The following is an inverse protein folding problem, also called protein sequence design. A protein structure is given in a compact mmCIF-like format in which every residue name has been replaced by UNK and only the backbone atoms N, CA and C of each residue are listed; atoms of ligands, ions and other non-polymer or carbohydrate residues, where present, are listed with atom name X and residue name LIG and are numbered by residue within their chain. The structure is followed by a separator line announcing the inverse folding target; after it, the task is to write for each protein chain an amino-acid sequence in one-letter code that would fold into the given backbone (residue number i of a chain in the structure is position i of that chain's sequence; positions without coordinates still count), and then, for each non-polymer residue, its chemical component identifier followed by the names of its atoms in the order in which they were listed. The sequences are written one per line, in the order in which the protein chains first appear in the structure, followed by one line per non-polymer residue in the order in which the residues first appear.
data_IF_584480160661
#
_entry.id   IF_584480160661
#
_cell.length_a   1.000
_cell.length_b   1.000
_cell.length_c   1.000
_cell.angle_alpha   90.00
_cell.angle_beta   90.00
_cell.angle_gamma   90.00
#
_symmetry.space_group_name_H-M   'P 1'
#
loop_
_entity.id
_entity.type
_entity.pdbx_description
1 polymer ?
#
# COMPACT_ATOMS: atom_id res chain seq x y z
N UNK A 1 -29.88 -29.05 8.58
CA UNK A 1 -30.70 -28.00 7.29
C UNK A 1 -29.47 -27.84 6.47
N UNK A 2 -28.93 -28.33 5.07
CA UNK A 2 -28.35 -28.56 4.59
C UNK A 2 -27.63 -27.18 3.32
N UNK A 3 -26.83 -26.57 3.74
CA UNK A 3 -25.62 -24.94 3.05
C UNK A 3 -26.04 -25.55 2.01
N UNK A 4 -26.51 -24.84 1.08
CA UNK A 4 -26.11 -24.30 -0.69
C UNK A 4 -25.96 -23.05 -1.33
N UNK A 5 -24.31 -23.20 -1.26
CA UNK A 5 -23.46 -22.41 -2.04
C UNK A 5 -24.27 -22.21 -3.69
N UNK A 6 -24.08 -20.96 -4.27
CA UNK A 6 -24.43 -21.07 -5.69
C UNK A 6 -23.30 -21.54 -6.57
N UNK A 7 -23.30 -22.20 -7.20
CA UNK A 7 -22.38 -22.91 -8.27
C UNK A 7 -21.99 -21.90 -9.93
N UNK A 8 -20.77 -21.90 -10.65
CA UNK A 8 -20.40 -20.73 -11.55
C UNK A 8 -20.95 -21.27 -12.85
N UNK A 9 -21.37 -20.65 -13.91
CA UNK A 9 -21.43 -21.15 -15.08
C UNK A 9 -20.50 -21.99 -16.10
N UNK A 10 -20.78 -23.36 -17.18
CA UNK A 10 -20.13 -23.56 -17.08
C UNK A 10 -19.39 -23.10 -18.84
N UNK A 11 -18.56 -23.75 -19.04
CA UNK A 11 -17.70 -23.51 -20.10
C UNK A 11 -18.00 -23.70 -21.47
N UNK A 12 -17.62 -23.10 -22.80
CA UNK A 12 -17.14 -22.81 -23.68
C UNK A 12 -16.67 -23.78 -24.08
N UNK A 13 -16.54 -24.62 -25.53
CA UNK A 13 -15.59 -25.67 -25.90
C UNK A 13 -15.31 -24.79 -27.20
N UNK A 14 -14.21 -24.82 -27.70
CA UNK A 14 -13.64 -24.08 -29.03
C UNK A 14 -13.93 -25.15 -30.28
N UNK A 15 -13.71 -24.81 -31.50
CA UNK A 15 -13.10 -24.96 -32.19
C UNK A 15 -13.11 -26.73 -33.23
N UNK A 16 -13.91 -26.61 -34.52
CA UNK A 16 -12.92 -27.49 -36.01
C UNK A 16 -13.07 -26.67 -36.81
N UNK A 17 -12.38 -26.18 -37.32
CA UNK A 17 -12.32 -26.08 -39.15
C UNK A 17 -12.58 -27.44 -40.03
N UNK A 18 -12.66 -27.20 -41.36
CA UNK A 18 -11.94 -27.83 -42.36
C UNK A 18 -12.05 -26.35 -43.63
N UNK A 19 -10.26 -25.89 -43.61
CA UNK A 19 -9.70 -25.74 -45.00
C UNK A 19 -9.92 -27.05 -45.95
N UNK A 20 -9.68 -27.34 -47.28
CA UNK A 20 -9.43 -26.04 -48.33
C UNK A 20 -10.65 -26.73 -49.36
N UNK A 21 -10.58 -26.21 -50.93
CA UNK A 21 -9.39 -25.67 -51.72
C UNK A 21 -9.92 -25.61 -53.05
N UNK A 22 -9.81 -24.06 -53.86
CA UNK A 22 -9.88 -23.86 -55.29
C UNK A 22 -10.53 -23.66 -55.89
N UNK A 23 -11.07 -22.50 -56.46
CA UNK A 23 -10.83 -21.99 -57.39
C UNK A 23 -10.83 -20.83 -57.59
N UNK A 24 -9.96 -19.92 -57.92
CA UNK A 24 -9.60 -18.87 -58.29
C UNK A 24 -10.36 -18.49 -59.93
N UNK A 25 -10.85 -17.54 -60.39
CA UNK A 25 -11.51 -17.20 -61.52
C UNK A 25 -11.83 -15.52 -61.32
N UNK A 26 -10.55 -14.75 -60.99
CA UNK A 26 -10.50 -13.53 -62.22
C UNK A 26 -10.66 -13.21 -62.82
N UNK A 27 -11.86 -12.67 -63.43
CA UNK A 27 -12.36 -11.79 -64.63
C UNK A 27 -12.51 -10.35 -63.69
N UNK A 28 -11.50 -9.63 -64.15
CA UNK A 28 -10.85 -8.66 -65.11
C UNK A 28 -11.45 -8.72 -66.54
N UNK A 29 -12.77 -7.82 -65.78
CA UNK A 29 -13.52 -7.10 -67.18
C UNK A 29 -12.65 -5.64 -67.10
N UNK A 30 -11.60 -6.27 -68.33
CA UNK A 30 -10.74 -5.07 -68.93
C UNK A 30 -11.45 -4.57 -69.63
N UNK A 31 -11.04 -3.42 -69.47
CA UNK A 31 -11.48 -1.97 -70.71
C UNK A 31 -11.46 -2.29 -71.89
N UNK A 32 -12.80 -3.02 -72.54
CA UNK A 32 -13.27 -2.84 -74.07
C UNK A 32 -14.15 -1.21 -73.79
N UNK A 33 -13.57 -0.47 -74.74
CA UNK A 33 -14.60 0.93 -75.86
C UNK A 33 -15.51 -0.24 -76.08
N UNK A 34 -16.41 -0.26 -75.27
CA UNK A 34 -17.61 -0.96 -75.71
C UNK A 34 -18.08 0.74 -77.04
N UNK A 35 -17.85 0.70 -78.31
CA UNK A 35 -18.26 1.64 -79.32
C UNK A 35 -19.86 1.42 -78.68
N UNK A 36 -20.32 2.34 -78.32
CA UNK A 36 -22.22 3.02 -78.52
C UNK A 36 -22.56 2.63 -79.94
N UNK A 37 -22.83 0.95 -80.10
CA UNK A 37 -23.74 0.97 -81.17
C UNK A 37 -25.01 1.31 -80.68
N UNK A 38 -25.53 2.75 -80.95
CA UNK A 38 -26.85 2.27 -80.58
C UNK A 38 -27.68 2.12 -81.51
N UNK A 39 -29.27 1.48 -80.90
CA UNK A 39 -30.22 0.95 -81.16
C UNK A 39 -30.18 1.19 -82.56
N UNK A 40 -30.34 -0.40 -83.25
CA UNK A 40 -30.14 -0.80 -84.40
C UNK A 40 -31.49 -0.82 -85.50
N UNK A 41 -32.97 -0.25 -83.96
CA UNK A 41 -33.96 -0.33 -84.99
C UNK A 41 -34.20 1.41 -85.56
N UNK A 42 -33.39 2.34 -85.26
CA UNK A 42 -33.69 3.65 -85.65
C UNK A 42 -32.19 3.57 -86.79
N UNK A 43 -33.06 4.43 -87.98
CA UNK A 43 -32.21 4.71 -88.93
C UNK A 43 -30.96 6.00 -88.40
N UNK A 44 -29.47 5.38 -88.77
CA UNK A 44 -28.68 6.08 -88.41
C UNK A 44 -28.42 7.39 -88.60
N UNK A 45 -29.16 7.86 -89.94
CA UNK A 45 -28.98 9.16 -90.31
C UNK A 45 -30.06 9.86 -89.53
N UNK A 46 -31.02 9.33 -88.46
CA UNK A 46 -31.79 10.14 -87.50
C UNK A 46 -31.21 10.49 -86.37
N UNK A 47 -31.04 11.98 -86.16
CA UNK A 47 -30.25 12.23 -84.56
C UNK A 47 -31.01 12.93 -83.95
N UNK A 48 -31.87 12.28 -83.19
CA UNK A 48 -32.60 12.82 -81.87
C UNK A 48 -31.99 14.01 -81.36
N UNK A 49 -30.52 13.84 -80.82
CA UNK A 49 -29.58 14.64 -79.86
C UNK A 49 -29.74 16.51 -80.75
N UNK A 50 -29.94 16.68 -82.03
CA UNK A 50 -29.58 17.64 -82.71
C UNK A 50 -30.73 18.12 -82.60
N UNK A 51 -32.22 17.60 -81.78
CA UNK A 51 -33.66 18.35 -80.99
C UNK A 51 -33.22 19.06 -79.73
N UNK A 52 -32.16 18.91 -78.83
CA UNK A 52 -32.04 19.34 -77.42
C UNK A 52 -31.13 20.28 -77.96
N UNK A 53 -30.55 20.78 -79.09
CA UNK A 53 -29.65 22.26 -79.24
C UNK A 53 -30.17 23.04 -79.31
N UNK A 54 -30.29 24.19 -78.48
CA UNK A 54 -30.96 25.74 -78.56
C UNK A 54 -31.04 26.42 -79.60
N UNK A 55 -29.61 26.13 -80.52
CA UNK A 55 -30.18 26.77 -81.68
C UNK A 55 -30.34 25.92 -82.83
N UNK A 56 -31.26 24.99 -82.90
CA UNK A 56 -31.75 23.93 -84.07
C UNK A 56 -32.92 24.81 -84.83
N UNK A 57 -32.58 24.66 -85.90
CA UNK A 57 -33.29 25.08 -86.90
C UNK A 57 -34.37 24.16 -88.09
N UNK A 58 -35.26 23.77 -87.73
CA UNK A 58 -35.99 22.95 -88.62
C UNK A 58 -35.53 22.68 -89.91
N UNK A 59 -35.84 23.92 -90.71
CA UNK A 59 -36.06 23.96 -91.85
C UNK A 59 -34.31 23.65 -92.59
N UNK A 60 -33.42 23.84 -91.96
CA UNK A 60 -31.34 23.70 -92.10
C UNK A 60 -31.57 22.12 -92.20
N UNK A 61 -32.07 21.23 -91.11
CA UNK A 61 -31.90 19.73 -90.92
C UNK A 61 -33.24 19.50 -91.97
N UNK A 62 -33.94 19.49 -92.39
CA UNK A 62 -34.73 18.99 -93.56
C UNK A 62 -34.51 18.88 -94.39
N UNK A 63 -33.58 20.26 -94.71
CA UNK A 63 -33.15 20.13 -96.18
C UNK A 63 -31.58 19.77 -96.26
N UNK A 64 -31.17 19.43 -94.99
CA UNK A 64 -29.79 18.34 -94.66
C UNK A 64 -30.22 17.03 -95.63
N UNK A 65 -31.34 16.68 -94.66
CA UNK A 65 -31.90 14.79 -94.52
C UNK A 65 -32.28 14.47 -95.63
N UNK A 66 -32.86 15.76 -96.82
CA UNK A 66 -34.05 15.64 -97.87
C UNK A 66 -32.72 15.26 -99.60
N UNK A 67 -31.76 15.44 -98.73
CA UNK A 67 -30.32 14.97 -99.97
C UNK A 67 -30.20 13.61 -99.80
N UNK A 68 -30.70 12.79 -98.60
CA UNK A 68 -30.40 10.84 -98.44
C UNK A 68 -31.68 10.54 -98.40
N UNK A 69 -32.92 11.19 -97.73
CA UNK A 69 -33.99 10.33 -97.31
C UNK A 69 -35.09 10.78 -97.86
N UNK A 70 -36.40 10.04 -98.35
CA UNK A 70 -37.55 10.67 -98.77
C UNK A 70 -38.08 11.49 -97.65
N UNK A 71 -38.75 12.22 -98.12
CA UNK A 71 -39.85 13.19 -96.73
C UNK A 71 -40.58 12.52 -96.34
N UNK A 72 -41.33 11.29 -96.75
CA UNK A 72 -42.44 10.70 -96.37
C UNK A 72 -41.43 9.44 -95.11
N UNK A 73 -40.68 8.79 -95.31
CA UNK A 73 -40.34 8.40 -94.29
C UNK A 73 -39.27 9.42 -93.25
N UNK A 74 -38.84 10.28 -93.14
CA UNK A 74 -38.55 11.36 -92.81
C UNK A 74 -40.04 11.66 -91.53
N UNK A 75 -40.84 11.93 -92.01
CA UNK A 75 -42.13 12.44 -91.35
C UNK A 75 -42.54 11.40 -90.53
N UNK A 76 -42.42 9.84 -91.07
CA UNK A 76 -43.04 8.87 -90.61
C UNK A 76 -42.25 8.88 -89.26
N UNK A 77 -41.02 8.85 -88.99
CA UNK A 77 -39.95 8.44 -87.90
C UNK A 77 -39.73 9.70 -87.23
N UNK A 78 -40.37 10.80 -87.28
CA UNK A 78 -40.53 12.19 -86.92
C UNK A 78 -41.74 12.05 -85.57
N UNK A 79 -42.71 11.54 -86.60
CA UNK A 79 -44.25 11.04 -85.86
C UNK A 79 -44.25 10.17 -85.33
N UNK A 80 -43.18 8.61 -85.29
CA UNK A 80 -43.33 7.79 -83.92
C UNK A 80 -41.75 8.38 -82.80
N UNK A 81 -41.42 9.17 -83.34
CA UNK A 81 -40.46 9.96 -82.38
C UNK A 81 -41.03 10.87 -81.16
N UNK A 82 -42.08 11.96 -81.92
CA UNK A 82 -42.87 12.30 -81.09
C UNK A 82 -43.93 11.90 -80.12
N UNK A 83 -44.52 10.75 -80.74
CA UNK A 83 -45.39 9.56 -80.12
C UNK A 83 -44.60 8.92 -79.04
N UNK A 84 -43.62 8.23 -79.17
CA UNK A 84 -42.18 7.71 -77.96
C UNK A 84 -42.15 8.62 -76.97
N UNK A 85 -42.04 10.15 -77.13
CA UNK A 85 -41.60 11.20 -76.28
C UNK A 85 -42.59 11.81 -75.83
N UNK A 86 -43.48 11.43 -76.33
CA UNK A 86 -45.05 11.75 -75.14
C UNK A 86 -45.59 10.41 -74.19
N UNK A 87 -45.17 9.55 -74.48
CA UNK A 87 -45.22 8.16 -73.77
C UNK A 87 -43.97 8.65 -72.57
N UNK A 88 -43.12 8.28 -73.41
CA UNK A 88 -42.00 8.52 -72.10
C UNK A 88 -42.41 9.58 -71.00
N UNK A 89 -42.53 10.74 -71.81
CA UNK A 89 -42.90 12.44 -70.64
C UNK A 89 -44.41 11.85 -69.42
N UNK A 90 -44.92 10.94 -69.87
CA UNK A 90 -46.47 10.45 -69.52
C UNK A 90 -45.93 9.51 -68.02
N UNK A 91 -44.74 9.17 -68.53
CA UNK A 91 -44.63 7.80 -67.88
C UNK A 91 -43.91 8.22 -66.65
N UNK A 92 -42.77 9.22 -67.08
CA UNK A 92 -42.09 10.20 -65.76
C UNK A 92 -42.94 11.10 -65.12
N UNK A 93 -44.07 11.44 -65.44
CA UNK A 93 -44.98 12.23 -64.82
C UNK A 93 -45.69 11.24 -63.55
N UNK A 94 -45.98 10.18 -64.28
CA UNK A 94 -46.89 9.03 -63.41
C UNK A 94 -46.06 8.99 -62.39
N UNK A 95 -44.48 8.22 -63.02
CA UNK A 95 -43.56 7.62 -61.97
C UNK A 95 -43.39 9.03 -60.68
N UNK A 96 -43.04 10.12 -61.06
CA UNK A 96 -42.73 11.12 -60.18
C UNK A 96 -43.91 11.57 -59.30
N UNK A 97 -45.51 11.51 -60.10
CA UNK A 97 -46.21 11.43 -59.05
C UNK A 97 -46.82 10.16 -58.11
N UNK A 98 -46.45 8.78 -58.08
CA UNK A 98 -46.28 7.85 -57.02
C UNK A 98 -45.59 7.84 -56.38
N UNK A 99 -44.14 8.68 -56.68
CA UNK A 99 -43.22 8.94 -55.71
C UNK A 99 -43.47 10.45 -54.49
N UNK A 100 -44.19 11.14 -55.19
CA UNK A 100 -44.10 12.28 -54.62
C UNK A 100 -45.54 11.62 -53.52
N UNK A 101 -46.84 11.30 -54.09
CA UNK A 101 -48.21 10.84 -53.28
C UNK A 101 -47.31 9.99 -52.31
N UNK A 102 -46.52 8.80 -52.59
CA UNK A 102 -46.21 7.93 -51.27
C UNK A 102 -45.03 8.51 -50.30
N UNK A 103 -44.37 9.50 -51.03
CA UNK A 103 -43.71 10.45 -49.54
C UNK A 103 -44.47 11.19 -48.72
N UNK A 104 -45.35 11.72 -49.72
CA UNK A 104 -46.30 12.62 -48.64
C UNK A 104 -47.23 12.20 -47.64
N UNK A 105 -47.74 10.59 -48.21
CA UNK A 105 -48.50 9.69 -47.32
C UNK A 105 -47.91 9.35 -46.09
N UNK A 106 -46.28 9.14 -46.25
CA UNK A 106 -45.36 8.30 -45.15
C UNK A 106 -45.17 9.72 -44.21
N UNK A 107 -44.96 10.86 -44.85
CA UNK A 107 -44.33 11.85 -44.24
C UNK A 107 -45.31 12.36 -42.62
N UNK A 108 -46.62 12.73 -43.11
CA UNK A 108 -47.94 13.00 -42.51
C UNK A 108 -48.27 11.50 -41.39
N UNK A 109 -47.58 10.23 -41.35
CA UNK A 109 -47.48 9.57 -40.12
C UNK A 109 -46.14 9.74 -39.24
N UNK A 110 -45.10 10.24 -40.10
CA UNK A 110 -44.14 10.23 -38.94
C UNK A 110 -43.99 11.12 -37.70
N UNK A 111 -45.17 11.92 -37.56
CA UNK A 111 -45.23 12.86 -36.59
C UNK A 111 -46.13 12.48 -35.60
N UNK A 112 -47.11 11.51 -36.10
CA UNK A 112 -47.67 10.51 -35.10
C UNK A 112 -46.90 9.60 -34.62
N UNK A 113 -45.65 9.23 -35.39
CA UNK A 113 -44.77 8.38 -35.08
C UNK A 113 -43.69 9.29 -33.80
N UNK A 114 -43.42 9.77 -33.95
CA UNK A 114 -42.69 10.95 -32.88
C UNK A 114 -43.25 10.87 -31.85
N UNK A 115 -44.42 11.19 -31.80
CA UNK A 115 -45.54 11.55 -30.93
C UNK A 115 -45.33 10.07 -29.93
N UNK A 116 -45.76 8.87 -30.40
CA UNK A 116 -45.94 7.93 -29.89
C UNK A 116 -44.37 7.38 -29.61
N UNK A 117 -43.48 8.61 -29.69
CA UNK A 117 -41.65 7.82 -29.23
C UNK A 117 -41.42 8.82 -27.90
N UNK A 118 -42.03 9.87 -28.04
CA UNK A 118 -41.72 10.92 -27.11
C UNK A 118 -42.30 10.36 -25.60
N UNK A 119 -43.20 9.88 -25.67
CA UNK A 119 -43.76 9.05 -24.33
C UNK A 119 -42.98 8.27 -23.63
N UNK A 120 -42.51 6.90 -24.23
CA UNK A 120 -41.74 5.71 -23.28
C UNK A 120 -40.15 6.79 -23.10
N UNK A 121 -39.76 7.56 -24.04
CA UNK A 121 -38.32 7.89 -23.85
C UNK A 121 -38.38 8.73 -22.64
N UNK A 122 -39.50 9.55 -22.55
CA UNK A 122 -39.83 10.35 -20.80
C UNK A 122 -39.73 10.17 -19.71
N UNK A 123 -40.41 8.60 -19.74
CA UNK A 123 -40.34 8.19 -18.95
C UNK A 123 -39.31 7.10 -18.28
N UNK A 124 -38.61 6.62 -19.85
CA UNK A 124 -37.15 5.74 -19.27
C UNK A 124 -36.45 6.85 -18.90
N UNK A 125 -36.32 8.15 -18.94
CA UNK A 125 -35.68 9.74 -18.51
C UNK A 125 -35.93 9.27 -17.12
N UNK A 126 -37.32 9.58 -17.12
CA UNK A 126 -37.70 9.45 -15.29
C UNK A 126 -37.30 8.08 -14.60
N UNK A 127 -37.17 6.97 -15.10
CA UNK A 127 -37.06 5.91 -14.45
C UNK A 127 -35.68 6.07 -14.10
N UNK A 128 -34.71 6.29 -14.90
CA UNK A 128 -33.07 6.70 -14.99
C UNK A 128 -32.85 7.32 -14.51
N UNK A 129 -33.16 8.78 -14.16
CA UNK A 129 -33.59 9.75 -13.00
C UNK A 129 -33.74 9.43 -11.35
N UNK A 130 -34.84 8.11 -11.23
CA UNK A 130 -34.98 8.13 -10.21
C UNK A 130 -33.53 7.25 -9.49
N UNK A 131 -33.35 5.81 -10.89
CA UNK A 131 -32.46 5.30 -10.04
C UNK A 131 -31.45 5.53 -10.18
N UNK A 132 -30.82 6.78 -10.62
CA UNK A 132 -29.45 7.32 -9.98
C UNK A 132 -29.60 8.16 -8.88
N UNK A 133 -31.24 8.85 -8.48
CA UNK A 133 -31.23 9.28 -7.24
C UNK A 133 -31.17 8.42 -5.99
N UNK A 134 -31.62 6.99 -6.57
CA UNK A 134 -31.76 5.89 -5.51
C UNK A 134 -29.81 5.75 -5.44
N UNK A 135 -29.44 5.29 -6.41
CA UNK A 135 -28.04 5.30 -6.26
C UNK A 135 -26.94 6.04 -5.55
N UNK A 136 -27.32 7.41 -5.91
CA UNK A 136 -26.51 8.46 -4.94
C UNK A 136 -27.29 8.32 -3.67
N UNK A 137 -28.12 8.05 -3.21
CA UNK A 137 -28.69 7.59 -1.76
C UNK A 137 -27.78 6.65 -1.28
N UNK A 138 -27.74 5.75 -1.90
CA UNK A 138 -27.29 4.46 -1.42
C UNK A 138 -25.96 4.57 -1.26
N UNK A 139 -25.00 5.14 -1.82
CA UNK A 139 -23.95 5.60 -2.07
C UNK A 139 -23.35 6.55 -0.77
N UNK A 140 -24.64 7.32 -0.08
CA UNK A 140 -24.06 8.71 0.56
C UNK A 140 -24.52 7.43 2.69
N UNK A 141 -25.80 6.37 2.09
CA UNK A 141 -25.90 5.87 3.17
C UNK A 141 -24.62 5.00 3.15
N UNK A 142 -23.58 4.04 2.49
CA UNK A 142 -22.82 3.42 2.73
C UNK A 142 -21.40 4.50 3.33
N UNK A 143 -21.03 5.33 2.60
CA UNK A 143 -19.95 6.75 2.73
C UNK A 143 -20.59 6.79 4.74
N UNK A 144 -21.44 7.03 4.86
CA UNK A 144 -21.92 7.50 6.54
C UNK A 144 -21.77 6.20 7.25
N UNK A 145 -22.01 5.33 6.79
CA UNK A 145 -22.07 3.70 7.41
C UNK A 145 -20.50 3.52 7.62
N UNK A 146 -19.72 3.61 6.56
CA UNK A 146 -18.36 3.56 6.50
C UNK A 146 -17.47 4.60 7.60
N UNK A 147 -18.05 5.37 7.51
CA UNK A 147 -17.63 6.96 8.24
C UNK A 147 -18.05 6.37 9.93
N UNK A 148 -19.21 6.24 10.22
CA UNK A 148 -19.51 5.82 11.33
C UNK A 148 -18.68 4.44 12.05
N UNK A 149 -18.41 3.44 11.14
CA UNK A 149 -17.21 2.14 11.20
C UNK A 149 -16.21 2.14 11.50
N UNK A 150 -15.45 3.31 10.60
CA UNK A 150 -13.74 3.89 10.90
C UNK A 150 -13.91 4.64 12.19
N UNK A 151 -15.15 5.59 12.81
CA UNK A 151 -14.94 6.16 14.54
C UNK A 151 -14.89 5.04 15.48
N UNK A 152 -15.71 4.09 14.80
CA UNK A 152 -15.90 3.25 16.14
C UNK A 152 -14.72 2.00 15.99
N UNK A 153 -14.15 1.61 15.34
CA UNK A 153 -12.82 1.32 15.33
C UNK A 153 -11.74 1.94 15.96
N UNK A 154 -11.85 3.05 15.91
CA UNK A 154 -10.24 4.07 16.08
C UNK A 154 -10.97 4.44 17.80
N UNK A 155 -12.52 4.27 18.13
CA UNK A 155 -12.42 4.57 19.46
C UNK A 155 -12.17 3.05 20.52
N UNK A 156 -12.63 2.07 19.48
CA UNK A 156 -12.00 0.85 19.93
C UNK A 156 -10.70 0.24 20.56
N UNK A 157 -9.88 0.68 19.34
CA UNK A 157 -8.30 0.72 19.62
C UNK A 157 -7.93 1.50 20.40
N UNK A 158 -8.50 2.67 20.55
CA UNK A 158 -8.18 3.24 21.71
C UNK A 158 -8.65 2.71 23.03
N UNK A 159 -9.77 2.48 23.55
CA UNK A 159 -10.13 1.31 24.41
C UNK A 159 -9.38 0.03 24.83
N UNK A 160 -8.69 -0.31 23.80
CA UNK A 160 -8.06 -1.92 23.72
C UNK A 160 -6.68 -1.39 24.44
N UNK A 161 -6.32 -0.47 24.03
CA UNK A 161 -5.03 0.41 24.34
C UNK A 161 -4.63 0.54 26.47
N UNK A 162 -6.21 1.04 26.53
CA UNK A 162 -6.50 1.94 28.01
C UNK A 162 -6.48 0.73 28.41
N UNK A 163 -7.13 -0.43 28.50
CA UNK A 163 -7.52 -2.10 28.60
C UNK A 163 -6.13 -2.31 29.00
N UNK A 164 -5.15 -2.79 27.70
CA UNK A 164 -4.18 -3.36 27.85
C UNK A 164 -2.80 -2.63 28.90
N UNK A 165 -3.10 -1.01 28.90
CA UNK A 165 -2.01 -0.64 29.66
C UNK A 165 -2.58 -0.89 31.39
N UNK A 166 -3.92 -0.94 31.99
CA UNK A 166 -4.79 -1.22 33.18
C UNK A 166 -4.08 -2.03 33.38
N UNK A 167 -4.64 -3.35 32.74
CA UNK A 167 -4.09 -4.74 32.61
C UNK A 167 -2.48 -4.96 33.09
N UNK A 168 -2.06 -4.36 32.43
CA UNK A 168 -0.16 -4.86 32.51
C UNK A 168 0.06 -3.87 33.91
N UNK A 169 -0.52 -2.93 34.15
CA UNK A 169 -0.20 -1.86 35.39
C UNK A 169 -0.51 -3.10 36.50
N UNK A 170 -1.89 -3.11 36.60
CA UNK A 170 -2.31 -3.93 37.15
C UNK A 170 -1.65 -5.58 37.78
N UNK A 171 -0.81 -5.69 36.73
CA UNK A 171 -0.25 -7.33 36.72
C UNK A 171 1.10 -7.11 37.16
N UNK A 172 1.96 -5.60 36.77
CA UNK A 172 3.21 -5.20 37.71
C UNK A 172 3.03 -4.91 39.17
N UNK A 173 2.30 -3.89 39.46
CA UNK A 173 1.69 -4.40 40.86
C UNK A 173 1.47 -5.36 41.54
N UNK A 174 0.94 -6.46 41.04
CA UNK A 174 0.46 -7.92 41.53
C UNK A 174 1.88 -8.66 41.95
N UNK A 175 2.64 -8.42 40.82
CA UNK A 175 3.89 -9.14 40.78
C UNK A 175 4.95 -8.66 41.82
N UNK A 176 4.96 -7.14 41.64
CA UNK A 176 5.52 -6.47 42.86
C UNK A 176 5.43 -6.43 44.39
N UNK A 177 4.16 -7.05 44.53
CA UNK A 177 3.30 -7.31 45.68
C UNK A 177 3.71 -8.63 46.14
N UNK A 178 3.77 -9.57 44.94
CA UNK A 178 4.63 -11.03 45.16
C UNK A 178 6.14 -11.21 45.49
N UNK A 179 6.87 -9.96 45.14
CA UNK A 179 8.21 -10.01 44.90
C UNK A 179 8.75 -8.80 46.33
N UNK A 180 7.60 -8.37 47.17
CA UNK A 180 7.90 -7.63 48.93
C UNK A 180 7.87 -9.03 49.72
N UNK A 181 6.69 -10.38 49.27
CA UNK A 181 6.52 -11.22 50.35
C UNK A 181 7.20 -12.08 49.95
N UNK A 182 8.49 -12.27 49.32
CA UNK A 182 9.13 -13.63 49.09
C UNK A 182 10.21 -13.47 50.23
N UNK A 183 10.65 -14.16 51.31
CA UNK A 183 11.42 -14.26 52.31
C UNK A 183 12.90 -14.23 51.16
N UNK A 184 13.79 -13.22 52.09
CA UNK A 184 15.69 -13.34 51.66
C UNK A 184 16.03 -14.72 51.95
N UNK A 185 15.57 -15.79 51.85
CA UNK A 185 16.47 -17.15 51.88
C UNK A 185 17.20 -17.45 50.73
N UNK A 186 18.37 -18.23 50.69
CA UNK A 186 19.29 -18.54 49.42
C UNK A 186 18.67 -19.15 47.98
N UNK A 187 17.52 -19.50 48.64
CA UNK A 187 16.53 -20.56 47.90
C UNK A 187 15.60 -19.48 47.34
N UNK A 188 15.24 -18.57 48.20
CA UNK A 188 14.35 -17.10 47.77
C UNK A 188 15.29 -16.28 47.08
N UNK A 189 16.69 -15.92 46.85
CA UNK A 189 16.84 -14.91 46.23
C UNK A 189 16.95 -15.06 44.25
N UNK A 190 17.18 -16.68 44.37
CA UNK A 190 16.93 -17.33 42.44
C UNK A 190 15.50 -16.76 42.28
N UNK A 191 14.49 -16.90 43.24
CA UNK A 191 13.22 -17.01 43.05
C UNK A 191 12.57 -15.39 42.98
N UNK A 192 12.99 -14.36 43.54
CA UNK A 192 13.27 -13.18 44.25
C UNK A 192 13.72 -12.52 42.30
N UNK A 193 15.25 -13.07 42.24
CA UNK A 193 15.92 -12.38 40.73
C UNK A 193 14.82 -13.06 39.34
N UNK A 194 14.33 -14.22 39.10
CA UNK A 194 13.85 -14.33 38.23
C UNK A 194 12.36 -13.67 38.07
N UNK A 195 11.63 -13.33 39.43
CA UNK A 195 10.51 -12.67 39.30
C UNK A 195 10.95 -11.00 38.83
N UNK A 196 11.78 -10.64 39.70
CA UNK A 196 12.26 -9.44 38.62
C UNK A 196 13.01 -9.53 37.51
N UNK A 197 12.92 -10.03 36.65
CA UNK A 197 13.15 -10.43 35.35
C UNK A 197 11.80 -10.23 34.92
N UNK A 198 11.32 -10.79 35.51
CA UNK A 198 9.90 -11.14 34.83
C UNK A 198 8.97 -9.40 35.01
N UNK A 199 9.00 -9.22 35.95
CA UNK A 199 8.87 -7.34 36.33
C UNK A 199 9.34 -6.84 35.14
N UNK A 200 10.82 -6.42 34.77
CA UNK A 200 11.52 -5.80 33.90
C UNK A 200 11.14 -6.31 32.63
N UNK A 201 10.81 -7.02 32.30
CA UNK A 201 9.91 -7.52 30.83
C UNK A 201 8.22 -6.45 31.21
N UNK A 202 7.52 -6.86 31.71
CA UNK A 202 6.23 -6.53 31.83
C UNK A 202 6.10 -4.77 31.74
N UNK A 203 7.36 -3.95 32.74
CA UNK A 203 7.68 -2.64 32.61
C UNK A 203 8.15 -2.17 31.38
N UNK A 204 8.86 -3.06 30.61
CA UNK A 204 9.49 -2.55 29.28
C UNK A 204 8.42 -2.58 28.39
N UNK A 205 6.90 -3.60 28.18
CA UNK A 205 5.88 -3.94 27.46
C UNK A 205 4.84 -2.40 27.71
N UNK A 206 4.86 -2.19 28.88
CA UNK A 206 4.10 -0.99 29.70
C UNK A 206 4.89 0.43 29.07
N UNK A 207 6.07 0.79 28.84
CA UNK A 207 6.62 1.56 28.41
C UNK A 207 6.35 1.77 27.08
N UNK A 208 6.34 0.51 26.13
CA UNK A 208 5.26 0.64 25.11
C UNK A 208 4.09 1.09 24.90
N UNK A 209 3.46 0.35 25.40
CA UNK A 209 1.78 1.15 25.59
C UNK A 209 1.61 2.41 25.85
N UNK A 210 2.89 3.20 27.06
CA UNK A 210 2.38 4.35 27.54
C UNK A 210 3.17 4.98 26.28
N UNK A 211 3.79 5.00 25.52
CA UNK A 211 4.63 5.42 24.26
C UNK A 211 3.73 5.74 23.18
N UNK A 212 2.59 4.65 23.19
CA UNK A 212 1.58 4.64 21.97
C UNK A 212 0.58 5.46 22.10
N UNK A 213 -0.05 5.74 23.97
CA UNK A 213 -0.53 6.31 24.37
C UNK A 213 -0.41 7.64 25.12
N UNK A 214 0.61 8.25 24.62
CA UNK A 214 1.13 9.68 25.54
C UNK A 214 0.14 10.88 25.65
N UNK A 215 -0.79 10.98 24.68
CA UNK A 215 -1.71 11.97 24.21
C UNK A 215 -3.07 12.16 25.19
N UNK A 216 -3.17 10.60 25.77
CA UNK A 216 -4.59 10.27 26.26
C UNK A 216 -4.56 10.42 27.69
N UNK A 217 -5.75 11.27 28.07
CA UNK A 217 -5.76 11.85 29.81
C UNK A 217 -5.62 10.52 30.59
N UNK A 218 -5.95 9.49 30.32
CA UNK A 218 -6.18 7.92 30.75
C UNK A 218 -4.68 7.85 30.85
N UNK A 219 -3.72 7.48 30.33
CA UNK A 219 -2.20 7.00 30.59
C UNK A 219 -1.53 8.48 31.52
N UNK A 220 -1.57 9.96 30.91
CA UNK A 220 -1.30 10.53 31.90
C UNK A 220 -1.78 10.48 33.27
N UNK A 221 -3.03 9.86 33.93
CA UNK A 221 -3.16 9.76 34.80
C UNK A 221 -2.48 8.27 35.59
N UNK A 222 -2.21 7.17 34.80
CA UNK A 222 -1.54 6.25 35.52
C UNK A 222 -0.13 6.70 35.94
N UNK A 223 0.51 7.01 34.66
CA UNK A 223 1.92 7.61 35.21
C UNK A 223 2.51 7.90 36.43
N UNK A 224 1.77 8.77 37.66
CA UNK A 224 2.62 8.61 38.54
C UNK A 224 2.90 6.97 39.34
N UNK A 225 1.72 5.93 38.64
CA UNK A 225 1.57 4.62 39.36
C UNK A 225 2.41 4.02 38.75
N UNK A 226 2.76 4.21 37.44
CA UNK A 226 3.89 3.34 36.17
C UNK A 226 5.18 4.04 37.32
N UNK A 227 5.82 5.51 37.40
CA UNK A 227 6.88 5.83 38.14
C UNK A 227 7.56 5.29 39.27
N UNK A 228 5.74 4.72 40.48
CA UNK A 228 5.99 4.30 41.41
C UNK A 228 6.55 2.57 41.16
N UNK A 229 5.79 1.86 40.53
CA UNK A 229 6.43 0.64 40.07
C UNK A 229 7.85 0.62 39.52
N UNK A 230 8.36 1.44 38.54
CA UNK A 230 9.21 1.66 37.97
C UNK A 230 10.77 1.76 39.13
N UNK A 231 10.48 2.78 40.27
CA UNK A 231 10.89 3.14 41.26
C UNK A 231 11.47 1.66 42.53
N UNK A 232 10.62 0.92 42.53
CA UNK A 232 10.25 -0.06 43.28
C UNK A 232 10.92 -1.18 42.89
N UNK A 233 10.90 -1.49 41.30
CA UNK A 233 11.45 -2.53 40.57
C UNK A 233 13.28 -1.69 40.39
N UNK A 234 13.80 -0.69 40.30
CA UNK A 234 14.93 -0.31 40.32
C UNK A 234 15.35 -0.10 41.55
N UNK A 235 14.85 -0.28 42.74
CA UNK A 235 15.47 -0.48 44.27
C UNK A 235 15.69 -1.96 44.11
N UNK A 236 14.49 -2.89 43.72
CA UNK A 236 14.32 -3.87 44.44
C UNK A 236 16.05 -4.68 43.37
N UNK A 237 16.11 -4.31 42.29
CA UNK A 237 16.93 -4.35 41.40
C UNK A 237 18.58 -4.25 41.78
N UNK A 238 18.72 -3.23 42.39
CA UNK A 238 19.71 -2.33 42.97
C UNK A 238 20.32 -3.20 43.92
N UNK A 239 19.19 -3.68 45.50
CA UNK A 239 19.27 -4.85 46.27
C UNK A 239 19.66 -5.63 45.70
N UNK A 240 18.76 -6.40 45.04
CA UNK A 240 19.10 -8.16 45.03
C UNK A 240 20.80 -7.78 44.04
N UNK A 241 20.89 -7.14 43.23
CA UNK A 241 22.20 -7.27 42.19
C UNK A 241 23.41 -7.05 43.17
N UNK A 242 23.31 -6.18 44.20
CA UNK A 242 24.12 -5.85 45.30
C UNK A 242 24.33 -6.92 46.12
N UNK A 243 23.36 -7.71 46.63
CA UNK A 243 23.71 -8.66 47.58
C UNK A 243 24.04 -10.02 46.41
N UNK A 244 23.82 -10.01 45.38
CA UNK A 244 24.10 -11.30 45.12
C UNK A 244 25.66 -11.14 44.15
N UNK A 245 26.17 -9.98 44.03
CA UNK A 245 27.69 -9.89 43.78
C UNK A 245 28.30 -10.21 44.79
N UNK A 246 28.14 -9.59 46.13
CA UNK A 246 28.39 -9.56 47.78
C UNK A 246 28.57 -11.43 47.68
N UNK A 247 27.68 -11.90 47.70
CA UNK A 247 27.53 -13.19 47.62
C UNK A 247 28.05 -14.40 46.65
N UNK A 248 28.96 -13.75 45.38
CA UNK A 248 29.18 -14.46 44.02
C UNK A 248 28.52 -15.52 43.54
N UNK A 249 27.09 -14.76 43.57
CA UNK A 249 26.03 -16.04 42.86
C UNK A 249 25.70 -15.95 41.99
N UNK A 250 25.72 -16.85 40.94
CA UNK A 250 26.36 -16.39 39.29
C UNK A 250 24.71 -16.63 38.71
N UNK A 251 23.93 -17.12 39.13
CA UNK A 251 22.50 -17.19 38.53
C UNK A 251 21.55 -16.52 39.15
N UNK A 252 21.71 -15.29 39.61
CA UNK A 252 21.36 -14.75 40.35
C UNK A 252 21.50 -13.56 39.94
N UNK A 253 23.00 -13.28 39.62
CA UNK A 253 23.86 -12.34 39.22
C UNK A 253 23.04 -11.93 37.58
N UNK A 254 23.36 -13.43 37.15
CA UNK A 254 22.62 -13.52 35.10
C UNK A 254 21.52 -12.52 35.49
N UNK A 255 20.18 -13.16 36.14
CA UNK A 255 18.77 -12.74 36.09
C UNK A 255 18.44 -11.12 36.36
N UNK A 256 19.40 -10.91 37.44
CA UNK A 256 19.42 -9.32 37.73
C UNK A 256 20.07 -8.69 36.36
N UNK A 257 21.33 -9.26 36.05
CA UNK A 257 21.29 -8.08 34.54
C UNK A 257 20.65 -8.61 33.29
N UNK A 258 19.93 -10.01 33.02
CA UNK A 258 18.71 -10.03 32.11
C UNK A 258 17.36 -8.64 32.57
N UNK A 259 17.18 -8.68 33.22
CA UNK A 259 16.45 -7.86 34.04
C UNK A 259 16.32 -6.10 33.77
N UNK A 260 17.82 -5.96 34.12
CA UNK A 260 18.22 -4.51 33.12
C UNK A 260 18.77 -4.33 32.29
N UNK A 261 19.08 -5.46 31.09
CA UNK A 261 18.61 -5.11 29.92
C UNK A 261 17.34 -5.15 29.43
N UNK A 262 16.46 -6.38 29.87
CA UNK A 262 15.07 -5.83 29.75
C UNK A 262 14.52 -4.57 29.67
N UNK A 263 14.95 -3.84 31.00
CA UNK A 263 14.80 -2.53 30.88
C UNK A 263 15.24 -1.42 30.41
N UNK A 264 15.99 -1.75 29.50
CA UNK A 264 16.92 -0.81 28.84
C UNK A 264 17.60 0.20 29.63
N UNK A 265 18.21 -0.32 31.06
CA UNK A 265 19.06 0.70 32.15
C UNK A 265 20.31 -0.14 32.25
N UNK A 266 21.43 0.22 31.44
CA UNK A 266 22.51 -0.29 31.18
C UNK A 266 22.97 0.38 32.15
N UNK A 267 23.60 1.60 32.20
CA UNK A 267 24.27 2.66 32.71
C UNK A 267 23.88 2.29 34.51
N UNK A 268 22.17 1.46 34.96
CA UNK A 268 22.02 1.49 36.16
C UNK A 268 22.55 -0.11 36.57
N UNK A 269 23.20 -0.99 35.67
CA UNK A 269 23.49 -2.49 36.08
C UNK A 269 25.43 -1.79 36.57
N UNK A 270 25.44 -1.32 35.21
CA UNK A 270 27.43 -1.08 35.35
C UNK A 270 27.94 0.00 36.73
N UNK A 271 26.93 1.03 36.84
CA UNK A 271 27.26 1.53 38.46
C UNK A 271 26.90 0.92 39.35
N UNK A 272 26.37 0.10 39.27
CA UNK A 272 25.49 -1.20 40.72
C UNK A 272 26.99 -1.78 40.66
N UNK A 273 27.58 -2.43 39.22
CA UNK A 273 28.98 -3.51 39.47
C UNK A 273 30.22 -2.70 39.82
N UNK A 274 30.47 -1.43 39.26
CA UNK A 274 31.42 -0.31 40.00
C UNK A 274 31.51 -0.28 41.20
N UNK A 275 30.29 -0.08 41.92
CA UNK A 275 30.08 0.64 43.43
C UNK A 275 30.45 -0.88 43.99
N UNK A 276 30.31 -2.02 43.73
CA UNK A 276 29.95 -3.36 44.92
C UNK A 276 31.15 -3.94 44.62
N UNK A 277 31.70 -3.81 43.10
CA UNK A 277 32.89 -4.86 43.05
C UNK A 277 34.14 -4.24 42.88
N UNK A 278 34.00 -3.09 41.98
CA UNK A 278 35.22 -2.90 41.15
C UNK A 278 35.80 -1.33 41.98
N UNK A 279 34.66 -0.70 43.03
CA UNK A 279 35.56 0.33 44.07
C UNK A 279 36.38 0.11 45.23
N UNK A 280 35.66 -1.25 45.82
CA UNK A 280 36.43 -2.00 46.91
C UNK A 280 38.21 -2.81 46.47
N UNK A 281 37.69 -3.00 45.61
CA UNK A 281 38.99 -3.94 44.80
C UNK A 281 40.21 -2.66 44.47
N UNK A 282 39.93 -1.70 43.72
CA UNK A 282 40.84 -0.52 43.33
C UNK A 282 41.25 0.02 44.97
N UNK A 283 40.16 0.60 45.47
CA UNK A 283 40.77 0.79 46.68
C UNK A 283 41.48 0.27 48.06
N UNK A 284 41.25 -0.62 47.78
CA UNK A 284 42.17 -2.30 48.53
C UNK A 284 43.70 -2.39 47.89
N UNK A 285 43.93 -2.28 46.83
CA UNK A 285 44.97 -2.67 46.29
C UNK A 285 46.14 -0.68 45.61
N UNK A 286 44.93 -0.07 45.79
CA UNK A 286 45.60 2.14 46.01
C UNK A 286 46.45 1.55 47.65
N UNK A 287 45.57 1.39 48.55
CA UNK A 287 46.05 1.68 49.64
C UNK A 287 46.98 0.63 49.92
N UNK A 288 47.20 -0.15 49.35
CA UNK A 288 48.57 -1.42 49.39
C UNK A 288 49.61 -0.91 48.52
N UNK A 289 49.54 -0.09 47.33
CA UNK A 289 50.52 0.83 46.34
C UNK A 289 51.43 1.66 46.97
N UNK A 290 52.64 1.48 47.07
CA UNK A 290 53.25 2.47 47.57
C UNK A 290 53.08 3.55 46.42
N UNK A 291 53.46 4.97 46.77
CA UNK A 291 53.38 6.31 45.75
C UNK A 291 54.30 6.43 44.77
N UNK A 292 55.06 5.90 44.46
CA UNK A 292 56.84 5.49 43.63
C UNK A 292 55.92 4.28 42.37
N UNK A 293 55.32 3.59 42.78
CA UNK A 293 54.93 2.79 41.38
C UNK A 293 54.41 3.39 40.00
N UNK A 294 55.53 3.15 39.17
CA UNK A 294 54.91 2.71 37.91
C UNK A 294 53.48 2.58 37.64
N UNK A 295 53.07 3.51 36.75
CA UNK A 295 51.53 3.29 36.31
C UNK A 295 51.42 1.93 35.44
N UNK A 296 52.63 1.67 34.85
CA UNK A 296 51.92 0.07 34.23
C UNK A 296 51.89 -1.30 35.16
N UNK A 297 52.93 -1.13 35.95
CA UNK A 297 52.80 -2.24 37.59
C UNK A 297 51.68 -2.14 38.21
N UNK A 298 51.33 -0.62 38.19
CA UNK A 298 50.30 -0.64 39.15
C UNK A 298 48.67 -0.69 38.18
N UNK A 299 48.78 -0.58 37.08
CA UNK A 299 47.77 -1.17 36.39
C UNK A 299 47.37 -2.86 35.95
N UNK A 300 49.00 -3.36 35.87
CA UNK A 300 49.04 -4.95 35.91
C UNK A 300 48.65 -5.93 37.43
N UNK A 301 48.97 -4.91 38.35
CA UNK A 301 48.32 -5.13 39.71
C UNK A 301 47.18 -5.31 39.51
N UNK A 302 46.78 -4.38 38.97
CA UNK A 302 45.22 -3.98 39.56
C UNK A 302 44.00 -4.81 38.41
N UNK A 303 44.29 -5.24 36.79
CA UNK A 303 44.33 -6.02 36.22
C UNK A 303 44.34 -7.54 36.53
N UNK A 304 45.52 -7.77 37.03
CA UNK A 304 45.74 -9.10 37.93
C UNK A 304 44.54 -9.21 38.99
N UNK A 305 44.73 -8.30 40.20
CA UNK A 305 43.81 -8.77 41.34
C UNK A 305 42.04 -8.12 40.42
N UNK A 306 41.61 -7.89 39.79
CA UNK A 306 40.29 -7.76 39.09
C UNK A 306 40.26 -9.22 38.81
N UNK A 307 40.99 -9.67 37.68
CA UNK A 307 40.77 -11.00 37.17
C UNK A 307 40.38 -11.95 37.97
N UNK A 308 41.07 -12.33 39.24
CA UNK A 308 41.33 -13.07 40.43
C UNK A 308 39.87 -12.67 41.14
N UNK A 309 39.32 -11.52 41.26
CA UNK A 309 38.27 -11.20 42.07
C UNK A 309 36.96 -11.05 41.37
N UNK A 310 36.43 -10.73 40.10
CA UNK A 310 35.81 -10.96 39.35
C UNK A 310 35.39 -12.22 38.23
N UNK A 311 36.26 -13.06 38.17
CA UNK A 311 36.00 -14.26 37.71
C UNK A 311 34.69 -14.58 37.26
N UNK A 312 34.36 -14.67 38.24
CA UNK A 312 32.67 -14.93 38.53
C UNK A 312 31.93 -14.28 37.23
N UNK A 313 32.07 -12.95 37.00
CA UNK A 313 31.68 -12.05 36.15
C UNK A 313 32.15 -12.34 34.88
N UNK A 314 33.39 -12.63 34.57
CA UNK A 314 33.99 -12.90 33.39
C UNK A 314 33.14 -14.19 32.53
N UNK A 315 33.19 -15.34 33.44
CA UNK A 315 32.40 -16.34 33.50
C UNK A 315 30.75 -15.86 32.84
N UNK A 316 30.07 -14.89 33.47
CA UNK A 316 29.06 -14.80 32.63
C UNK A 316 28.95 -14.16 31.53
N UNK A 317 30.02 -12.74 30.97
CA UNK A 317 29.96 -12.31 30.29
C UNK A 317 30.58 -13.29 28.79
N UNK A 318 31.89 -13.99 29.25
CA UNK A 318 32.13 -15.11 28.54
C UNK A 318 30.75 -16.24 28.02
N UNK A 319 29.58 -16.71 28.80
CA UNK A 319 28.73 -17.47 28.34
C UNK A 319 27.65 -17.04 27.20
N UNK A 320 28.26 -15.90 26.42
CA UNK A 320 26.82 -15.66 25.42
C UNK A 320 25.63 -15.75 25.91
N UNK A 321 24.74 -15.58 27.04
CA UNK A 321 23.37 -15.38 27.28
C UNK A 321 22.98 -14.15 26.58
N UNK A 322 22.10 -14.25 25.81
CA UNK A 322 21.18 -13.28 25.14
C UNK A 322 20.85 -12.30 26.35
N UNK A 323 21.20 -10.90 25.39
CA UNK A 323 20.84 -9.58 26.60
C UNK A 323 22.16 -9.21 26.89
N UNK A 324 23.35 -10.06 27.57
CA UNK A 324 24.32 -9.42 28.05
C UNK A 324 25.23 -8.27 27.48
N UNK A 325 25.57 -8.25 25.48
CA UNK A 325 26.26 -7.95 25.12
C UNK A 325 26.19 -6.37 25.17
N UNK A 326 25.08 -5.66 25.71
CA UNK A 326 24.68 -4.56 25.34
C UNK A 326 25.98 -3.98 26.69
N UNK A 327 26.30 -4.68 27.92
CA UNK A 327 27.16 -4.02 28.60
C UNK A 327 28.43 -3.99 28.63
N UNK A 328 28.94 -2.83 28.22
CA UNK A 328 30.35 -2.76 28.74
C UNK A 328 30.69 -2.50 29.95
N UNK A 329 30.88 -3.66 30.88
CA UNK A 329 31.28 -3.10 32.07
C UNK A 329 33.11 -3.50 32.31
N UNK A 330 33.97 -3.17 31.34
CA UNK A 330 34.93 -2.73 31.01
C UNK A 330 35.55 -1.21 31.00
N UNK A 331 34.77 -0.51 30.03
CA UNK A 331 34.64 0.73 29.89
C UNK A 331 34.01 1.33 30.78
N UNK A 332 32.84 1.00 31.16
CA UNK A 332 32.09 2.16 31.60
C UNK A 332 32.10 1.48 33.70
N UNK A 333 32.70 0.43 33.98
CA UNK A 333 32.33 0.00 35.18
C UNK A 333 33.98 0.29 36.00
N UNK A 334 34.93 -1.09 34.95
CA UNK A 334 36.27 -0.80 35.55
C UNK A 334 37.18 0.51 35.22
N UNK A 335 36.97 0.79 33.90
CA UNK A 335 38.21 1.69 33.58
C UNK A 335 37.80 3.21 33.83
N UNK A 336 36.62 3.34 34.41
CA UNK A 336 35.75 4.92 34.99
C UNK A 336 36.08 5.02 36.14
N UNK A 337 36.57 3.54 37.23
CA UNK A 337 36.50 3.98 38.19
C UNK A 337 38.09 3.88 39.02
N UNK A 338 38.82 3.17 38.38
CA UNK A 338 40.14 2.99 38.23
C UNK A 338 40.68 4.38 37.49
N UNK A 339 40.11 5.21 36.37
CA UNK A 339 40.84 6.85 36.95
C UNK A 339 40.03 7.50 37.59
N UNK A 340 38.25 7.11 38.13
CA UNK A 340 38.34 8.37 39.50
C UNK A 340 38.95 8.05 40.31
N UNK A 341 39.78 6.67 40.84
CA UNK A 341 41.00 6.42 42.06
C UNK A 341 41.93 6.53 41.52
N UNK A 342 42.46 6.94 40.58
CA UNK A 342 44.07 7.58 40.20
C UNK A 342 43.71 9.45 40.48
N UNK A 343 42.77 9.59 39.96
CA UNK A 343 42.46 11.43 39.90
C UNK A 343 42.48 11.64 41.34
N UNK A 344 41.64 10.75 42.66
CA UNK A 344 41.73 11.22 43.93
C UNK A 344 42.66 10.91 44.37
N UNK A 345 43.53 9.47 44.34
CA UNK A 345 44.68 9.30 44.91
C UNK A 345 45.88 9.94 44.25
N UNK A 346 46.26 10.40 43.04
CA UNK A 346 47.61 10.86 42.50
C UNK A 346 47.01 11.78 41.48
N UNK A 347 46.56 13.06 41.75
CA UNK A 347 46.00 13.87 40.51
C UNK A 347 47.77 14.32 39.64
N UNK A 348 48.80 14.09 40.50
CA UNK A 348 50.28 14.26 39.83
C UNK A 348 50.26 13.24 38.72
N UNK A 349 49.38 12.60 38.31
CA UNK A 349 49.62 11.24 37.38
C UNK A 349 49.06 11.77 35.62
N UNK A 350 48.13 12.65 36.21
CA UNK A 350 47.66 13.60 35.07
C UNK A 350 47.84 14.95 34.88
N UNK A 351 49.36 15.34 35.71
CA UNK A 351 49.88 16.64 35.20
C UNK A 351 50.14 16.93 33.90
N UNK A 352 50.02 18.09 33.29
CA UNK A 352 50.78 18.09 31.98
C UNK A 352 51.70 18.57 31.78
N UNK A 353 52.73 17.25 31.86
CA UNK A 353 54.24 17.51 31.86
C UNK A 353 54.85 16.38 31.98
N UNK A 354 54.06 14.98 31.87
CA UNK A 354 54.88 14.04 32.76
C UNK A 354 54.59 12.55 31.29
N UNK A 355 55.14 13.23 30.24
CA UNK A 355 54.75 12.11 28.91
C UNK A 355 55.32 10.93 28.90
N UNK A 356 56.92 10.82 29.64
CA UNK A 356 57.61 9.70 29.28
C UNK A 356 56.99 8.11 30.28
N UNK A 357 55.74 8.45 31.12
CA UNK A 357 54.95 7.69 31.65
C UNK A 357 53.85 6.94 31.21
N UNK A 358 53.16 7.57 29.91
CA UNK A 358 52.18 6.65 29.04
C UNK A 358 52.32 6.18 27.70
N UNK A 359 53.53 6.84 27.47
CA UNK A 359 54.51 6.09 26.08
C UNK A 359 55.53 5.36 26.77
N UNK A 360 55.40 4.24 27.09
CA UNK A 360 56.67 2.62 26.53
C UNK A 360 55.61 1.53 27.08
#
# INVERSE_FOLDING_TARGET
MVSESPQPPAEVPGEVLPETSSADKKELSSTAKAVEYGDLTEPLWFRKEAFLANDFEADVYVNDLRRYVPLTTLRTELDNHLVSLNSELVELINKDYTDFVNLSTKLVDVDGAVLRMRAPLIELQTKLRNVRKDIVRALEAIQSALARRQEAANMRSTLELMLDTANVVAKVEQLLAEFEQLDKSSSGDKTRARVLERIASEVNRLKFYVARGQDLSFVKSMMPRIKNAEGQLSDGLQECLSSALDNKNQLVTLHCLLAYAAMDNVAGAETAVRQVVVAPVVSKLLSSAPESTELRVLYKTLLEGFESQCSFLLDIIKQQHAGIHVFDFVGNALLAEVDAALLESRPVVFSAGVSSTFLT
#
